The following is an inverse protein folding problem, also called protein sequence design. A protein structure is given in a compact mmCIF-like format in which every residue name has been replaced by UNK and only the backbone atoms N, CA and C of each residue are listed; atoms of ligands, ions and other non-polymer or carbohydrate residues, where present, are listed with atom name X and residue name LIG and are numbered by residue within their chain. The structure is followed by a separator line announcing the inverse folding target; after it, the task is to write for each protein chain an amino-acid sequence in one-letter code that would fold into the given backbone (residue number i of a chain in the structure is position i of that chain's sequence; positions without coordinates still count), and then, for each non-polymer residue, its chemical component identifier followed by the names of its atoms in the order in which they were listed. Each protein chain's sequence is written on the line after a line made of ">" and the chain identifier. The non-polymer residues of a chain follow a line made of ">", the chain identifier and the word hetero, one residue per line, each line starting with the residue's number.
data_IF_236895648035
#
_entry.id   IF_236895648035
#
_cell.length_a   1.000
_cell.length_b   1.000
_cell.length_c   1.000
_cell.angle_alpha   90.00
_cell.angle_beta   90.00
_cell.angle_gamma   90.00
#
_symmetry.space_group_name_H-M   'P 1'
#
loop_
_entity.id
_entity.type
_entity.pdbx_description
1 polymer ?
#
# COMPACT_ATOMS: atom_id res chain seq x y z
N UNK A 1 -24.92 -17.37 29.48
CA UNK A 1 -23.79 -18.58 30.51
C UNK A 1 -22.19 -18.17 30.25
N UNK A 2 -21.47 -17.28 31.20
CA UNK A 2 -20.01 -17.00 31.21
C UNK A 2 -19.36 -17.81 32.12
N UNK A 3 -18.14 -18.66 31.53
CA UNK A 3 -17.35 -19.02 32.57
C UNK A 3 -15.81 -18.91 32.40
N UNK A 4 -15.72 -17.17 31.91
CA UNK A 4 -14.75 -17.43 31.27
C UNK A 4 -13.34 -16.67 32.50
N UNK A 5 -12.41 -17.01 32.40
CA UNK A 5 -11.00 -16.79 33.37
C UNK A 5 -11.31 -17.43 34.48
N UNK A 6 -11.79 -18.47 34.56
CA UNK A 6 -11.69 -19.20 35.51
C UNK A 6 -10.72 -20.61 35.58
N UNK A 7 -9.40 -20.45 35.13
CA UNK A 7 -8.77 -21.32 34.63
C UNK A 7 -9.15 -23.22 34.81
N UNK A 8 -10.19 -23.32 33.58
CA UNK A 8 -11.06 -24.42 33.40
C UNK A 8 -10.01 -25.24 32.78
N UNK A 9 -9.72 -26.39 32.47
CA UNK A 9 -8.55 -27.31 32.73
C UNK A 9 -8.95 -28.63 31.43
N UNK A 10 -10.51 -28.66 31.85
CA UNK A 10 -11.34 -29.60 30.69
C UNK A 10 -12.93 -29.24 31.16
N UNK A 11 -13.72 -29.39 30.00
CA UNK A 11 -15.04 -29.71 29.95
C UNK A 11 -15.67 -30.76 29.76
N UNK A 12 -16.39 -31.28 30.84
CA UNK A 12 -16.80 -33.01 30.67
C UNK A 12 -18.49 -32.50 30.71
N UNK A 13 -19.65 -33.20 30.17
CA UNK A 13 -20.66 -33.22 30.25
C UNK A 13 -21.35 -32.51 30.78
N UNK A 14 -22.21 -31.26 30.47
CA UNK A 14 -22.76 -30.51 30.84
C UNK A 14 -23.53 -30.55 31.31
N UNK A 15 -24.71 -30.18 32.42
CA UNK A 15 -26.10 -30.44 33.11
C UNK A 15 -27.19 -29.54 31.36
N UNK A 16 -28.10 -30.32 32.30
CA UNK A 16 -29.22 -29.92 30.78
C UNK A 16 -29.50 -28.35 30.89
N UNK A 17 -29.64 -27.50 30.19
CA UNK A 17 -29.56 -26.21 29.96
C UNK A 17 -30.75 -25.63 29.11
N UNK A 18 -31.24 -24.30 28.86
CA UNK A 18 -31.77 -24.01 28.07
C UNK A 18 -30.99 -23.21 27.50
N UNK A 19 -29.31 -22.54 28.02
CA UNK A 19 -28.10 -21.69 27.58
C UNK A 19 -28.28 -21.95 26.08
N UNK A 20 -28.48 -19.97 25.33
CA UNK A 20 -28.16 -20.22 23.98
C UNK A 20 -26.73 -19.29 23.40
N UNK A 21 -26.11 -19.04 25.00
CA UNK A 21 -24.35 -18.72 24.82
C UNK A 21 -23.69 -19.18 26.11
N UNK A 22 -22.79 -19.81 25.60
CA UNK A 22 -21.79 -20.31 26.28
C UNK A 22 -20.24 -20.03 26.11
N UNK A 23 -20.06 -19.18 26.98
CA UNK A 23 -18.46 -18.85 26.94
C UNK A 23 -17.58 -19.47 27.86
N UNK A 24 -16.79 -20.00 27.31
CA UNK A 24 -15.27 -20.33 28.02
C UNK A 24 -14.11 -19.99 28.03
N UNK A 25 -14.25 -18.86 27.99
CA UNK A 25 -13.19 -17.99 27.07
C UNK A 25 -11.94 -17.86 28.07
N UNK A 26 -10.42 -17.64 27.93
CA UNK A 26 -9.97 -17.12 28.74
C UNK A 26 -9.64 -18.50 29.68
N UNK A 27 -10.07 -19.55 29.91
CA UNK A 27 -9.48 -20.38 30.50
C UNK A 27 -8.42 -20.89 30.10
N UNK A 28 -7.97 -21.97 30.73
CA UNK A 28 -6.76 -23.08 30.37
C UNK A 28 -7.27 -24.61 29.78
N UNK A 29 -8.29 -24.58 28.72
CA UNK A 29 -9.22 -25.64 27.91
C UNK A 29 -8.67 -26.61 27.44
N UNK A 30 -7.82 -27.97 27.10
CA UNK A 30 -6.91 -28.49 26.36
C UNK A 30 -7.62 -29.56 26.54
N UNK A 31 -8.71 -29.89 27.01
CA UNK A 31 -9.55 -31.43 26.45
C UNK A 31 -11.26 -31.57 26.95
N UNK A 32 -11.44 -31.44 25.85
CA UNK A 32 -13.39 -31.51 25.95
C UNK A 32 -13.92 -32.70 25.62
N UNK A 33 -14.42 -33.25 26.93
CA UNK A 33 -15.09 -35.08 26.78
C UNK A 33 -15.81 -35.46 25.51
N UNK A 34 -15.99 -36.02 25.00
CA UNK A 34 -17.13 -36.49 24.18
C UNK A 34 -18.45 -36.33 24.75
N UNK A 35 -19.48 -35.30 23.76
CA UNK A 35 -20.55 -35.35 24.12
C UNK A 35 -20.72 -34.34 25.36
N UNK A 36 -19.52 -33.18 25.52
CA UNK A 36 -20.05 -32.59 26.18
C UNK A 36 -20.67 -31.65 26.25
N UNK A 37 -21.13 -31.00 25.36
CA UNK A 37 -22.43 -30.22 25.31
C UNK A 37 -23.65 -30.83 24.68
N UNK A 38 -23.64 -32.05 24.73
CA UNK A 38 -24.80 -32.75 24.57
C UNK A 38 -26.29 -32.37 25.11
N UNK A 39 -26.27 -31.49 26.71
CA UNK A 39 -27.47 -31.22 26.89
C UNK A 39 -27.59 -29.58 26.57
N UNK A 40 -27.22 -29.22 26.01
CA UNK A 40 -27.12 -27.92 25.31
C UNK A 40 -27.88 -27.65 24.28
N UNK A 41 -29.48 -28.18 23.91
CA UNK A 41 -30.13 -28.15 22.62
C UNK A 41 -30.45 -27.03 22.08
N UNK A 42 -30.37 -25.59 23.01
CA UNK A 42 -30.94 -24.62 22.38
C UNK A 42 -29.57 -23.85 22.41
N UNK A 43 -28.03 -24.07 22.51
CA UNK A 43 -26.97 -23.60 21.92
C UNK A 43 -26.75 -22.98 20.38
N UNK A 44 -26.81 -21.82 20.38
CA UNK A 44 -26.61 -20.84 19.28
C UNK A 44 -25.10 -20.85 19.17
N UNK A 45 -24.70 -20.39 20.25
CA UNK A 45 -23.39 -19.54 19.85
C UNK A 45 -22.03 -19.94 21.77
N UNK A 46 -20.88 -20.77 20.88
CA UNK A 46 -20.21 -21.26 21.68
C UNK A 46 -18.99 -20.71 21.57
N UNK A 47 -18.34 -20.16 22.72
CA UNK A 47 -17.43 -18.98 22.76
C UNK A 47 -15.73 -19.91 23.53
N UNK A 48 -14.82 -20.16 22.90
CA UNK A 48 -13.59 -21.82 23.10
C UNK A 48 -12.44 -20.74 23.15
N UNK A 49 -12.60 -19.66 22.72
CA UNK A 49 -11.26 -18.68 22.37
C UNK A 49 -10.35 -18.79 23.67
N UNK A 50 -8.97 -17.99 23.30
CA UNK A 50 -8.15 -18.01 24.45
C UNK A 50 -8.33 -19.24 25.36
N UNK A 51 -7.64 -20.10 24.46
CA UNK A 51 -7.68 -21.43 25.64
C UNK A 51 -6.20 -22.33 24.88
N UNK A 52 -6.48 -23.58 25.05
CA UNK A 52 -5.01 -24.56 24.75
C UNK A 52 -5.62 -25.84 24.20
N UNK A 53 -6.24 -25.52 22.91
CA UNK A 53 -7.18 -26.61 22.25
C UNK A 53 -6.70 -26.88 21.25
N UNK A 54 -6.19 -28.09 21.14
CA UNK A 54 -5.35 -28.40 19.70
C UNK A 54 -6.56 -29.18 18.83
N UNK A 55 -6.38 -30.56 17.60
CA UNK A 55 -6.84 -30.90 16.57
C UNK A 55 -7.35 -32.28 17.56
N UNK A 56 -6.43 -32.79 18.54
CA UNK A 56 -7.27 -33.82 19.22
C UNK A 56 -8.62 -33.26 20.15
N UNK A 57 -8.13 -32.25 20.85
CA UNK A 57 -9.27 -31.76 21.47
C UNK A 57 -10.59 -31.45 20.93
N UNK A 58 -10.16 -31.36 19.44
CA UNK A 58 -11.63 -31.16 18.73
C UNK A 58 -12.30 -32.12 18.01
N UNK A 59 -12.35 -33.01 18.87
CA UNK A 59 -13.06 -34.34 17.96
C UNK A 59 -14.58 -33.99 17.59
N UNK A 60 -14.95 -34.65 16.62
CA UNK A 60 -16.39 -34.51 15.98
C UNK A 60 -17.50 -34.71 17.15
N UNK A 61 -17.17 -35.92 18.28
CA UNK A 61 -18.19 -36.22 18.68
C UNK A 61 -18.32 -35.27 20.31
N UNK A 62 -17.72 -34.31 20.45
CA UNK A 62 -17.83 -32.86 21.16
C UNK A 62 -19.20 -32.13 20.91
N UNK A 63 -19.35 -31.96 19.55
CA UNK A 63 -20.00 -31.00 18.70
C UNK A 63 -21.95 -31.86 18.68
N UNK A 64 -22.07 -32.93 19.41
CA UNK A 64 -23.09 -34.16 18.90
C UNK A 64 -24.46 -33.17 20.31
N UNK A 65 -25.04 -32.42 19.98
CA UNK A 65 -26.31 -32.37 21.12
C UNK A 65 -27.62 -32.89 20.76
N UNK A 66 -27.49 -34.67 19.77
CA UNK A 66 -28.09 -35.53 20.28
C UNK A 66 -27.70 -37.18 20.41
N UNK A 67 -28.73 -37.65 21.21
CA UNK A 67 -27.93 -39.06 21.59
C UNK A 67 -28.60 -39.82 20.47
N UNK A 68 -29.63 -39.94 19.66
CA UNK A 68 -30.30 -40.29 18.51
C UNK A 68 -30.09 -40.19 17.80
N UNK A 69 -29.63 -41.02 16.80
CA UNK A 69 -29.07 -41.09 15.16
C UNK A 69 -30.28 -40.68 14.40
N UNK A 70 -31.24 -40.06 15.10
CA UNK A 70 -31.84 -39.24 14.46
C UNK A 70 -30.60 -37.77 13.66
N UNK A 71 -31.35 -37.69 12.70
CA UNK A 71 -30.13 -36.90 11.47
C UNK A 71 -30.64 -35.17 11.90
N UNK A 72 -31.16 -35.21 13.33
CA UNK A 72 -31.43 -33.80 13.92
C UNK A 72 -30.24 -32.46 13.65
N UNK A 73 -29.89 -31.68 13.00
CA UNK A 73 -28.51 -30.99 13.04
C UNK A 73 -28.69 -30.14 14.10
N UNK A 74 -27.85 -30.19 14.75
CA UNK A 74 -27.20 -28.82 16.07
C UNK A 74 -27.89 -27.91 15.61
N UNK A 75 -27.75 -27.23 16.77
CA UNK A 75 -28.72 -25.74 16.78
C UNK A 75 -27.51 -24.61 16.71
N UNK A 76 -26.01 -24.99 16.99
CA UNK A 76 -24.70 -24.07 16.52
C UNK A 76 -25.05 -23.69 15.52
N UNK A 77 -24.56 -21.41 15.37
CA UNK A 77 -24.68 -20.79 14.59
C UNK A 77 -23.32 -20.34 14.66
N UNK A 78 -22.90 -19.71 15.46
CA UNK A 78 -21.52 -19.65 15.52
C UNK A 78 -20.29 -20.08 16.41
N UNK A 79 -19.44 -20.35 16.42
CA UNK A 79 -18.13 -20.89 16.89
C UNK A 79 -16.80 -20.22 16.87
N UNK A 80 -16.32 -19.65 18.40
CA UNK A 80 -15.36 -19.46 18.28
C UNK A 80 -14.05 -20.18 18.74
N UNK A 81 -12.96 -20.09 18.07
CA UNK A 81 -11.73 -21.10 18.01
C UNK A 81 -10.61 -20.40 18.28
N UNK A 82 -10.65 -18.81 18.20
CA UNK A 82 -9.76 -17.98 18.49
C UNK A 82 -8.87 -18.33 19.05
N UNK A 83 -7.17 -17.89 19.11
CA UNK A 83 -6.34 -17.86 19.92
C UNK A 83 -6.24 -19.26 20.67
N UNK A 84 -6.22 -20.34 20.21
CA UNK A 84 -6.04 -21.53 20.62
C UNK A 84 -4.78 -22.19 19.97
N UNK A 85 -4.67 -23.89 20.42
CA UNK A 85 -2.66 -24.26 19.64
C UNK A 85 -3.44 -25.18 18.72
N UNK A 86 -4.50 -24.68 17.86
CA UNK A 86 -4.99 -25.77 16.74
C UNK A 86 -3.75 -25.40 15.06
N UNK A 87 -3.11 -26.35 15.02
CA UNK A 87 -1.95 -26.46 13.79
C UNK A 87 -2.59 -26.95 12.86
N UNK A 88 -3.65 -28.12 12.99
CA UNK A 88 -4.62 -28.59 11.67
C UNK A 88 -5.98 -28.99 12.71
N UNK A 89 -6.86 -29.46 12.02
CA UNK A 89 -8.26 -30.13 12.10
C UNK A 89 -8.36 -31.27 11.59
N UNK A 90 -9.06 -32.55 12.65
CA UNK A 90 -9.42 -34.02 11.67
C UNK A 90 -10.21 -33.86 11.33
N UNK A 91 -10.46 -34.37 10.07
CA UNK A 91 -11.35 -34.78 9.59
C UNK A 91 -12.32 -35.07 9.61
N UNK A 92 -13.94 -34.02 9.37
CA UNK A 92 -14.84 -34.28 9.92
C UNK A 92 -15.09 -33.25 11.24
N UNK A 93 -14.19 -32.56 11.63
CA UNK A 93 -14.73 -32.07 12.92
C UNK A 93 -15.82 -31.32 13.34
N UNK A 94 -16.33 -30.85 11.90
CA UNK A 94 -17.09 -29.57 12.38
C UNK A 94 -18.93 -30.35 11.68
N UNK A 95 -18.31 -31.88 11.28
CA UNK A 95 -19.72 -33.17 10.69
C UNK A 95 -20.96 -32.48 11.18
N UNK A 96 -21.14 -32.24 12.70
CA UNK A 96 -22.27 -32.04 12.98
C UNK A 96 -23.30 -31.01 13.58
N UNK A 97 -21.89 -29.69 12.80
CA UNK A 97 -22.20 -28.46 12.52
C UNK A 97 -23.18 -27.97 11.26
N UNK A 98 -24.21 -28.42 10.80
CA UNK A 98 -24.04 -28.15 9.59
C UNK A 98 -24.93 -26.82 9.35
N UNK A 99 -25.67 -26.66 10.81
CA UNK A 99 -26.04 -25.14 10.39
C UNK A 99 -25.28 -23.72 10.93
N UNK A 100 -24.25 -23.98 11.04
CA UNK A 100 -23.22 -22.82 11.16
C UNK A 100 -22.80 -22.53 10.74
N UNK A 101 -23.20 -20.70 10.88
CA UNK A 101 -22.93 -19.50 10.08
C UNK A 101 -21.76 -18.87 10.02
N UNK A 102 -20.74 -19.02 11.27
CA UNK A 102 -19.70 -18.03 11.51
C UNK A 102 -18.61 -19.26 12.39
N UNK A 103 -17.58 -19.21 11.71
CA UNK A 103 -16.48 -19.84 12.44
C UNK A 103 -15.23 -19.18 12.63
N UNK A 104 -14.05 -18.74 13.76
CA UNK A 104 -13.15 -18.13 13.79
C UNK A 104 -12.14 -18.59 14.04
N UNK A 105 -11.31 -18.70 13.86
CA UNK A 105 -10.10 -19.60 14.07
C UNK A 105 -8.46 -18.73 14.16
N UNK A 106 -8.81 -17.12 14.17
CA UNK A 106 -7.81 -16.10 13.87
C UNK A 106 -6.91 -16.97 15.54
N UNK A 107 -5.44 -16.43 15.08
CA UNK A 107 -4.57 -16.17 15.85
C UNK A 107 -4.05 -18.32 16.52
N UNK A 108 -4.66 -18.79 15.59
CA UNK A 108 -4.29 -20.42 15.76
C UNK A 108 -2.92 -20.31 14.77
N UNK A 109 -2.16 -21.06 15.38
CA UNK A 109 -0.77 -21.87 14.55
C UNK A 109 -0.89 -22.49 13.24
N UNK A 110 -1.92 -22.35 12.28
CA UNK A 110 -2.17 -23.47 11.70
C UNK A 110 -1.13 -23.28 10.45
N UNK A 111 -0.75 -22.20 9.54
CA UNK A 111 0.53 -22.51 9.05
C UNK A 111 0.42 -22.35 7.26
N UNK A 112 -0.48 -24.00 7.02
CA UNK A 112 -0.79 -24.51 6.00
C UNK A 112 -2.20 -25.27 6.06
N UNK A 113 -3.30 -25.52 5.36
CA UNK A 113 -4.41 -25.36 5.51
C UNK A 113 -4.22 -27.46 4.67
N UNK A 114 -4.13 -28.28 5.22
CA UNK A 114 -3.08 -29.80 4.99
C UNK A 114 -5.08 -29.98 4.72
N UNK A 115 -5.40 -31.57 3.98
CA UNK A 115 -6.04 -32.11 3.66
C UNK A 115 -7.20 -32.18 4.32
N UNK A 116 -6.89 -32.61 6.04
CA UNK A 116 -7.59 -32.81 6.99
C UNK A 116 -8.67 -31.37 7.15
N UNK A 117 -7.95 -30.37 7.58
CA UNK A 117 -8.02 -29.59 7.73
C UNK A 117 -9.41 -29.18 6.40
N UNK A 118 -8.76 -28.93 5.28
CA UNK A 118 -9.95 -28.83 3.70
C UNK A 118 -11.15 -29.49 4.27
N UNK A 119 -11.03 -30.86 4.57
CA UNK A 119 -12.39 -31.40 4.78
C UNK A 119 -13.47 -31.61 6.13
N UNK A 120 -12.63 -30.82 6.93
CA UNK A 120 -13.25 -30.31 7.91
C UNK A 120 -14.09 -28.86 8.05
N UNK A 121 -13.27 -27.90 7.35
CA UNK A 121 -14.43 -26.62 6.71
C UNK A 121 -15.50 -27.49 5.46
N UNK A 122 -14.57 -28.07 4.63
CA UNK A 122 -15.43 -28.46 3.52
C UNK A 122 -17.29 -29.47 4.51
N UNK A 123 -17.06 -29.45 5.37
CA UNK A 123 -18.23 -29.89 6.41
C UNK A 123 -19.41 -29.29 6.43
N UNK A 124 -18.94 -27.68 6.05
CA UNK A 124 -19.57 -26.48 6.81
C UNK A 124 -20.56 -25.98 5.18
N UNK A 125 -21.89 -26.32 4.95
CA UNK A 125 -22.18 -26.18 4.11
C UNK A 125 -22.87 -24.76 3.90
N UNK A 126 -23.21 -24.01 4.94
CA UNK A 126 -24.03 -22.73 5.37
C UNK A 126 -23.37 -22.20 6.11
N UNK A 127 -21.97 -22.08 6.03
CA UNK A 127 -20.63 -21.12 6.26
C UNK A 127 -21.04 -19.80 5.34
N UNK A 128 -21.05 -18.51 6.35
CA UNK A 128 -20.79 -17.31 5.62
C UNK A 128 -19.72 -16.08 5.77
N UNK A 129 -19.52 -16.87 7.31
CA UNK A 129 -18.24 -15.82 8.16
C UNK A 129 -16.94 -16.81 8.05
N UNK A 130 -16.34 -16.52 7.59
CA UNK A 130 -14.73 -17.57 7.88
C UNK A 130 -13.77 -16.29 8.37
N UNK A 131 -13.27 -16.47 9.47
CA UNK A 131 -12.02 -15.63 10.28
C UNK A 131 -10.49 -16.43 10.32
N UNK A 132 -9.77 -16.44 9.43
CA UNK A 132 -8.45 -17.54 9.80
C UNK A 132 -6.79 -16.40 9.48
N UNK A 133 -7.62 -14.94 10.41
CA UNK A 133 -6.79 -14.34 10.38
C UNK A 133 -5.47 -14.56 11.42
N UNK A 134 -4.08 -13.86 11.23
CA UNK A 134 -3.05 -14.00 12.16
C UNK A 134 -3.12 -16.08 12.92
N UNK A 135 -2.51 -16.72 11.47
CA UNK A 135 -2.69 -17.78 11.31
C UNK A 135 -1.33 -18.42 10.96
N UNK A 136 -0.45 -17.90 9.90
CA UNK A 136 0.71 -17.56 9.66
C UNK A 136 0.68 -18.40 8.61
N UNK A 137 -0.17 -18.27 7.92
CA UNK A 137 -1.09 -19.25 6.20
C UNK A 137 -0.17 -18.24 5.26
N UNK A 138 0.91 -19.06 4.38
CA UNK A 138 1.46 -18.44 3.22
C UNK A 138 0.79 -18.56 1.86
N UNK A 139 0.06 -19.75 1.98
CA UNK A 139 -0.73 -20.65 0.71
C UNK A 139 -1.94 -20.88 0.92
N UNK A 140 -3.03 -21.30 0.19
CA UNK A 140 -4.36 -21.21 0.23
C UNK A 140 -4.63 -22.50 -0.85
N UNK A 141 -4.82 -23.68 -0.14
CA UNK A 141 -5.65 -24.68 -1.41
C UNK A 141 -6.71 -24.50 -2.54
N UNK A 142 -6.58 -24.17 -3.75
CA UNK A 142 -7.00 -23.83 -4.74
C UNK A 142 -8.96 -24.49 -4.17
N UNK A 143 -8.94 -25.86 -3.94
CA UNK A 143 -10.75 -26.10 -3.28
C UNK A 143 -10.94 -25.74 -2.12
N UNK A 144 -10.12 -25.59 -1.22
CA UNK A 144 -10.40 -24.53 0.21
C UNK A 144 -12.51 -24.40 0.34
N UNK A 145 -12.40 -23.89 -0.67
CA UNK A 145 -13.43 -22.60 -0.66
C UNK A 145 -14.43 -23.29 -1.53
N UNK A 146 -14.78 -24.09 -2.38
CA UNK A 146 -15.24 -24.74 -3.27
C UNK A 146 -16.91 -25.20 -2.79
N UNK A 147 -16.55 -25.62 -1.41
CA UNK A 147 -17.60 -25.98 -0.63
C UNK A 147 -18.72 -24.91 0.30
N UNK A 148 -17.90 -24.36 0.97
CA UNK A 148 -18.99 -22.88 1.99
C UNK A 148 -19.43 -22.01 0.65
N UNK A 149 -20.09 -22.27 -0.38
CA UNK A 149 -20.40 -21.66 -1.60
C UNK A 149 -21.44 -20.37 -1.14
N UNK A 150 -21.33 -19.82 0.58
CA UNK A 150 -22.52 -19.01 0.59
C UNK A 150 -21.87 -18.19 1.41
N UNK A 151 -20.24 -18.28 1.23
CA UNK A 151 -19.74 -17.42 2.19
C UNK A 151 -19.66 -16.00 1.58
N UNK A 152 -19.80 -15.05 2.94
CA UNK A 152 -19.97 -13.41 2.33
C UNK A 152 -18.49 -13.07 3.12
N UNK A 153 -17.96 -12.87 3.97
CA UNK A 153 -16.73 -12.81 4.96
C UNK A 153 -15.64 -13.68 4.99
N UNK A 154 -14.89 -12.87 4.43
CA UNK A 154 -13.37 -14.17 4.71
C UNK A 154 -12.19 -13.18 5.40
N UNK A 155 -11.92 -12.85 6.13
CA UNK A 155 -10.82 -12.56 7.00
C UNK A 155 -9.35 -13.53 6.85
N UNK A 156 -8.31 -13.00 6.25
CA UNK A 156 -6.98 -13.12 5.98
C UNK A 156 -6.20 -12.51 5.75
N UNK A 157 -6.43 -11.59 6.95
CA UNK A 157 -5.40 -10.72 7.36
C UNK A 157 -4.44 -11.49 8.64
N UNK A 158 -3.06 -10.65 8.36
CA UNK A 158 -2.23 -10.54 9.53
C UNK A 158 -1.49 -12.47 9.00
N UNK A 159 -1.46 -12.40 7.84
CA UNK A 159 -1.14 -13.65 7.45
C UNK A 159 0.74 -13.83 6.66
N UNK A 160 1.11 -14.74 6.03
CA UNK A 160 2.28 -14.60 5.03
C UNK A 160 2.14 -14.55 3.84
N UNK A 161 1.31 -14.13 2.98
CA UNK A 161 0.87 -14.40 1.71
C UNK A 161 1.82 -13.57 1.22
N UNK A 162 2.58 -13.70 0.19
CA UNK A 162 3.49 -12.92 -0.87
C UNK A 162 2.85 -12.42 -1.94
N UNK A 163 1.81 -13.47 -2.34
CA UNK A 163 1.14 -12.94 -3.73
C UNK A 163 -0.86 -13.83 -3.29
N UNK A 164 -1.39 -13.28 -4.04
CA UNK A 164 -2.74 -13.78 -4.43
C UNK A 164 -2.92 -15.01 -4.54
N UNK A 165 -3.84 -15.41 -3.21
CA UNK A 165 -3.79 -16.78 -3.66
C UNK A 165 -5.44 -17.03 -5.20
N UNK A 166 -4.54 -18.54 -5.61
CA UNK A 166 -5.89 -18.95 -6.99
C UNK A 166 -6.64 -19.10 -5.94
N UNK A 167 -6.68 -19.63 -4.95
CA UNK A 167 -8.02 -20.22 -4.55
C UNK A 167 -9.35 -19.40 -3.96
N UNK A 168 -8.83 -17.66 -4.28
CA UNK A 168 -10.19 -16.93 -3.94
C UNK A 168 -10.94 -16.88 -5.13
N UNK A 169 -10.52 -17.35 -6.61
CA UNK A 169 -11.27 -17.64 -7.84
C UNK A 169 -12.70 -17.99 -7.56
N UNK A 170 -12.98 -18.86 -6.52
CA UNK A 170 -13.95 -19.81 -6.11
C UNK A 170 -14.70 -19.36 -5.05
N UNK A 171 -14.65 -18.41 -4.74
CA UNK A 171 -15.59 -17.26 -3.64
C UNK A 171 -16.47 -16.67 -4.45
N UNK A 172 -17.52 -16.67 -5.12
CA UNK A 172 -18.19 -16.36 -6.05
C UNK A 172 -19.60 -15.23 -4.83
N UNK A 173 -19.51 -15.90 -4.00
CA UNK A 173 -20.55 -15.02 -2.88
C UNK A 173 -20.24 -14.10 -2.22
N UNK A 174 -18.81 -14.34 -2.42
CA UNK A 174 -17.80 -13.29 -1.22
C UNK A 174 -18.29 -11.68 -1.50
N UNK A 175 -18.61 -11.16 -0.44
CA UNK A 175 -18.82 -9.43 -0.16
C UNK A 175 -17.91 -8.89 0.44
N UNK A 176 -17.52 -9.44 1.53
CA UNK A 176 -15.92 -8.78 2.37
C UNK A 176 -14.96 -9.56 2.23
N UNK A 177 -13.75 -8.79 1.80
CA UNK A 177 -12.66 -9.52 1.92
C UNK A 177 -11.95 -8.30 2.70
N UNK A 178 -10.72 -9.26 3.76
CA UNK A 178 -9.98 -8.49 4.60
C UNK A 178 -8.45 -9.03 4.14
N UNK A 179 -7.54 -8.81 3.42
CA UNK A 179 -6.08 -9.16 2.91
C UNK A 179 -5.03 -8.03 3.66
N UNK A 180 -5.76 -7.37 4.38
CA UNK A 180 -4.20 -6.73 5.31
C UNK A 180 -3.06 -7.65 5.86
N UNK A 181 -2.07 -6.55 6.07
CA UNK A 181 -1.22 -7.16 6.60
C UNK A 181 -0.75 -8.58 6.06
N UNK A 182 -0.61 -8.47 4.83
CA UNK A 182 0.71 -9.60 4.42
C UNK A 182 1.21 -8.93 3.53
N UNK A 183 2.93 -9.89 3.26
CA UNK A 183 3.83 -9.28 2.43
C UNK A 183 3.51 -9.44 1.47
N UNK A 184 2.79 -8.75 0.41
CA UNK A 184 2.34 -8.77 -0.81
C UNK A 184 3.45 -7.77 -1.23
N UNK A 185 4.73 -7.47 -2.52
CA UNK A 185 5.19 -6.97 -3.07
C UNK A 185 4.70 -5.82 -3.99
N UNK A 186 3.48 -6.51 -4.73
CA UNK A 186 2.87 -5.95 -5.78
C UNK A 186 1.38 -6.80 -6.35
N UNK A 187 0.43 -5.99 -6.41
CA UNK A 187 -0.57 -6.39 -7.32
C UNK A 187 -1.14 -5.87 -8.54
N UNK A 188 -0.68 -7.25 -9.34
CA UNK A 188 -1.04 -7.17 -11.39
C UNK A 188 -2.08 -7.28 -11.52
N UNK A 189 -3.00 -8.49 -10.66
CA UNK A 189 -4.11 -9.21 -10.80
C UNK A 189 -4.28 -9.81 -9.78
N UNK A 190 -6.42 -9.31 -9.70
CA UNK A 190 -6.76 -9.80 -8.86
C UNK A 190 -7.84 -10.81 -9.04
N UNK A 191 -8.58 -12.06 -8.55
CA UNK A 191 -9.04 -12.78 -8.57
C UNK A 191 -10.77 -12.20 -9.05
N UNK A 192 -11.05 -12.68 -10.11
CA UNK A 192 -12.53 -12.62 -10.04
C UNK A 192 -13.71 -12.75 -8.89
N UNK A 193 -14.13 -11.90 -8.44
CA UNK A 193 -14.78 -12.02 -7.44
C UNK A 193 -16.14 -10.94 -7.64
N UNK A 194 -17.26 -11.95 -8.59
CA UNK A 194 -18.35 -10.72 -9.10
C UNK A 194 -19.17 -9.99 -8.22
N UNK A 195 -19.53 -10.40 -6.90
CA UNK A 195 -20.09 -9.96 -5.47
C UNK A 195 -19.33 -9.15 -4.07
N UNK A 196 -17.91 -9.30 -4.81
CA UNK A 196 -17.11 -8.39 -3.76
C UNK A 196 -17.03 -6.78 -3.62
N UNK A 197 -17.91 -6.36 -2.46
CA UNK A 197 -18.12 -5.09 -2.32
C UNK A 197 -17.08 -4.67 -1.34
N UNK A 198 -16.35 -5.03 -0.95
CA UNK A 198 -15.52 -4.38 0.23
C UNK A 198 -14.57 -5.10 0.40
N UNK A 199 -13.15 -4.69 0.14
CA UNK A 199 -11.47 -4.85 -0.08
C UNK A 199 -11.04 -3.81 0.79
N UNK A 200 -10.10 -4.60 1.46
CA UNK A 200 -8.99 -4.12 2.82
C UNK A 200 -7.71 -4.53 2.37
N UNK A 201 -6.80 -3.78 1.66
CA UNK A 201 -5.41 -4.36 1.71
C UNK A 201 -4.55 -3.29 2.30
N UNK A 202 -4.63 -3.35 3.73
CA UNK A 202 -3.75 -2.18 5.01
C UNK A 202 -2.80 -2.86 5.05
N UNK A 203 -1.85 -1.86 6.13
CA UNK A 203 -0.66 -2.39 6.53
C UNK A 203 0.27 -3.59 6.01
N UNK A 204 0.02 -3.52 4.66
CA UNK A 204 1.06 -4.58 3.30
C UNK A 204 2.53 -3.89 3.65
N UNK A 205 3.70 -4.41 5.00
CA UNK A 205 4.88 -3.81 4.64
C UNK A 205 5.55 -4.01 3.89
N UNK A 206 5.26 -4.66 2.70
CA UNK A 206 6.70 -4.96 0.95
C UNK A 206 5.63 -4.23 -0.08
N UNK A 207 4.00 -3.72 -0.05
CA UNK A 207 3.12 -3.51 -1.00
C UNK A 207 4.10 -2.12 -1.57
N UNK A 208 4.27 -2.07 -3.17
CA UNK A 208 5.20 -1.42 -3.28
C UNK A 208 4.12 -0.49 -4.95
N UNK A 209 3.47 -0.76 -5.31
CA UNK A 209 2.95 -0.25 -6.55
C UNK A 209 1.52 -1.18 -7.20
N UNK A 210 0.67 -1.28 -7.34
CA UNK A 210 -1.07 -1.52 -7.51
C UNK A 210 -1.06 -1.45 -9.04
N UNK A 211 -0.47 -2.36 -10.16
CA UNK A 211 -0.79 -2.78 -11.67
C UNK A 211 -1.78 -2.06 -12.50
N UNK A 212 -1.92 -1.68 -13.88
CA UNK A 212 -3.05 -1.36 -14.76
C UNK A 212 -3.78 -2.73 -14.75
N UNK A 213 -5.21 -2.82 -14.50
CA UNK A 213 -6.63 -3.35 -14.75
C UNK A 213 -6.09 -4.80 -13.75
N UNK A 214 -5.34 -4.24 -12.65
CA UNK A 214 -5.21 -5.23 -11.19
C UNK A 214 -6.87 -5.50 -10.74
N UNK A 215 -7.56 -4.23 -10.71
CA UNK A 215 -8.98 -5.06 -10.24
C UNK A 215 -9.78 -4.77 -10.97
N UNK A 216 -10.04 -5.00 -12.48
CA UNK A 216 -10.81 -5.00 -13.55
C UNK A 216 -11.82 -6.25 -13.27
N UNK A 217 -11.55 -6.89 -12.85
CA UNK A 217 -12.90 -8.17 -12.49
C UNK A 217 -13.50 -7.59 -11.44
N UNK A 218 -13.56 -6.72 -10.56
CA UNK A 218 -13.98 -6.31 -9.14
C UNK A 218 -15.39 -5.48 -9.55
N UNK A 219 -16.12 -5.96 -10.59
CA UNK A 219 -16.94 -4.70 -10.74
C UNK A 219 -18.19 -4.20 -10.07
N UNK A 220 -18.20 -4.74 -8.93
CA UNK A 220 -19.01 -4.02 -7.90
C UNK A 220 -18.67 -3.68 -6.74
N UNK A 221 -17.35 -3.37 -6.88
CA UNK A 221 -16.68 -3.09 -5.24
C UNK A 221 -17.00 -1.42 -4.95
N UNK A 222 -17.48 -1.50 -3.90
CA UNK A 222 -18.17 -0.21 -3.31
C UNK A 222 -16.93 0.10 -2.21
N UNK A 223 -16.89 -0.56 -1.43
CA UNK A 223 -15.11 0.41 -0.65
C UNK A 223 -13.77 -0.35 -0.73
N UNK A 224 -13.04 0.27 -0.68
CA UNK A 224 -11.57 0.38 -1.61
C UNK A 224 -10.63 0.76 0.23
N UNK A 225 -10.23 -0.01 0.73
CA UNK A 225 -9.03 0.67 2.12
C UNK A 225 -7.74 -0.26 1.44
N UNK A 226 -6.47 1.18 1.60
CA UNK A 226 -5.21 0.36 1.08
C UNK A 226 -4.63 1.57 1.52
N UNK A 227 -4.45 1.50 3.19
CA UNK A 227 -3.78 2.68 3.87
C UNK A 227 -2.95 1.91 4.98
N UNK A 228 -1.96 2.81 5.23
CA UNK A 228 -0.57 2.27 5.71
C UNK A 228 0.47 1.40 5.49
N UNK A 229 -0.29 1.32 3.66
CA UNK A 229 1.43 0.98 3.15
C UNK A 229 2.03 1.74 2.62
N UNK A 230 3.43 1.48 3.93
CA UNK A 230 4.68 2.72 3.89
C UNK A 230 5.17 3.01 2.50
N UNK A 231 6.04 1.38 1.51
CA UNK A 231 6.14 1.54 0.54
C UNK A 231 5.05 1.66 -0.88
N UNK A 232 3.83 1.69 -0.89
CA UNK A 232 3.19 2.02 -1.61
C UNK A 232 3.36 3.47 -2.47
N UNK A 233 4.20 3.33 -3.92
CA UNK A 233 4.54 4.56 -4.47
C UNK A 233 3.50 5.14 -5.80
N UNK A 234 2.92 3.76 -6.07
CA UNK A 234 1.62 4.23 -7.12
C UNK A 234 1.03 3.23 -7.52
N UNK A 235 -0.56 3.80 -7.87
CA UNK A 235 -1.82 3.33 -8.71
C UNK A 235 -1.57 3.72 -9.45
N UNK A 236 -1.70 2.31 -10.55
CA UNK A 236 -1.87 2.72 -12.38
C UNK A 236 -3.25 3.63 -12.17
N UNK A 237 -4.00 4.15 -12.89
CA UNK A 237 -4.84 5.21 -13.29
C UNK A 237 -5.71 4.26 -13.76
N UNK A 238 -5.09 3.17 -14.46
CA UNK A 238 -6.48 2.34 -14.82
C UNK A 238 -6.76 0.77 -13.62
N UNK A 239 -6.19 0.76 -12.68
CA UNK A 239 -6.34 -0.15 -11.59
C UNK A 239 -7.19 -0.68 -11.70
N UNK A 240 -8.56 0.15 -11.33
CA UNK A 240 -10.15 -0.28 -11.39
C UNK A 240 -10.50 -0.77 -12.74
N UNK A 241 -10.47 0.04 -13.72
CA UNK A 241 -10.91 -0.07 -15.28
C UNK A 241 -11.01 -0.98 -15.82
N UNK A 242 -11.81 -1.52 -16.91
CA UNK A 242 -12.53 -2.46 -17.30
C UNK A 242 -13.48 -2.23 -18.43
N UNK A 243 -13.32 -3.04 -19.16
CA UNK A 243 -13.47 -2.83 -21.04
C UNK A 243 -14.80 -4.17 -20.78
N UNK A 244 -16.54 -3.57 -21.27
CA UNK A 244 -17.52 -4.14 -21.34
C UNK A 244 -17.03 -5.20 -23.12
N UNK A 245 -17.15 -6.65 -22.53
CA UNK A 245 -17.49 -7.66 -24.13
C UNK A 245 -18.16 -7.18 -25.21
N UNK A 246 -18.94 -6.23 -24.77
CA UNK A 246 -20.20 -5.83 -25.59
C UNK A 246 -20.11 -5.03 -27.11
N UNK A 247 -19.17 -4.46 -27.49
CA UNK A 247 -18.93 -3.99 -28.59
C UNK A 247 -19.03 -2.53 -28.52
N UNK A 248 -19.19 -2.07 -27.29
CA UNK A 248 -19.23 -0.54 -26.68
C UNK A 248 -17.55 0.25 -26.58
N UNK A 249 -17.04 0.61 -27.68
CA UNK A 249 -15.68 1.20 -26.96
C UNK A 249 -15.99 2.40 -25.99
N UNK A 250 -15.31 1.88 -25.05
CA UNK A 250 -15.54 2.36 -23.60
C UNK A 250 -15.00 1.69 -22.48
N UNK A 251 -13.90 2.10 -21.69
CA UNK A 251 -13.51 1.90 -20.32
C UNK A 251 -14.89 2.17 -19.15
N UNK A 252 -14.73 1.49 -18.15
CA UNK A 252 -15.91 1.47 -17.06
C UNK A 252 -14.98 1.09 -16.00
N UNK A 253 -15.94 1.58 -14.69
CA UNK A 253 -15.03 1.91 -13.68
C UNK A 253 -16.23 1.27 -12.56
N UNK A 254 -15.56 0.21 -11.64
CA UNK A 254 -16.66 0.27 -10.29
C UNK A 254 -17.19 1.52 -9.41
N UNK A 255 -18.28 1.44 -8.90
CA UNK A 255 -18.62 2.68 -8.23
C UNK A 255 -18.49 2.43 -6.91
N UNK A 256 -17.13 2.94 -6.60
CA UNK A 256 -16.41 2.72 -5.53
C UNK A 256 -17.39 4.34 -4.52
N UNK A 257 -18.02 4.45 -3.73
CA UNK A 257 -18.28 5.27 -2.61
C UNK A 257 -17.39 5.30 -1.32
N UNK A 258 -16.46 4.53 -1.28
CA UNK A 258 -15.69 5.01 -0.13
C UNK A 258 -14.40 4.45 0.01
N UNK A 259 -13.22 5.40 -0.20
CA UNK A 259 -11.95 5.34 -0.93
C UNK A 259 -11.30 5.87 0.49
N UNK A 260 -9.89 4.72 0.61
CA UNK A 260 -9.16 5.31 1.99
C UNK A 260 -7.79 4.66 1.38
N UNK A 261 -6.82 5.46 0.75
CA UNK A 261 -5.69 5.55 0.78
C UNK A 261 -4.45 6.64 1.60
N UNK A 262 -4.84 6.83 2.54
CA UNK A 262 -4.54 7.20 3.41
C UNK A 262 -2.92 6.29 4.18
N UNK A 263 -2.06 7.60 4.54
CA UNK A 263 -1.07 7.08 5.07
C UNK A 263 0.46 5.74 3.95
N UNK A 264 -0.08 6.32 3.17
CA UNK A 264 1.15 5.70 1.71
C UNK A 264 1.79 6.38 1.53
N UNK A 265 2.56 5.86 0.52
CA UNK A 265 3.88 6.80 -0.06
C UNK A 265 3.30 7.38 -1.15
N UNK A 266 2.47 7.68 -1.38
CA UNK A 266 1.60 7.84 -2.80
C UNK A 266 2.51 9.33 -3.23
N UNK A 267 3.30 9.85 -4.27
CA UNK A 267 3.40 11.08 -4.54
C UNK A 267 2.16 11.53 -5.79
N UNK A 268 1.50 11.10 -6.30
CA UNK A 268 0.84 11.01 -7.92
C UNK A 268 -0.46 10.59 -7.27
N UNK A 269 -1.77 11.46 -7.83
CA UNK A 269 -3.11 10.48 -7.83
C UNK A 269 -3.51 10.85 -9.29
N UNK A 270 -3.84 9.56 -10.34
CA UNK A 270 -4.26 10.71 -11.47
C UNK A 270 -5.88 10.55 -11.10
N UNK A 271 -6.13 11.44 -11.70
CA UNK A 271 -7.70 11.68 -11.87
C UNK A 271 -8.92 10.34 -12.57
N UNK A 272 -7.99 9.82 -13.51
CA UNK A 272 -8.81 8.43 -13.80
C UNK A 272 -8.89 7.33 -13.09
N UNK A 273 -7.93 7.35 -12.52
CA UNK A 273 -8.29 5.92 -10.70
C UNK A 273 -10.05 5.64 -10.87
N UNK A 274 -10.60 6.86 -10.76
CA UNK A 274 -12.30 6.64 -9.98
C UNK A 274 -13.13 7.73 -11.45
N UNK A 275 -14.33 7.41 -11.52
CA UNK A 275 -14.85 7.10 -12.89
C UNK A 275 -15.97 8.52 -12.25
N UNK A 276 -16.21 8.60 -10.92
CA UNK A 276 -16.88 9.52 -10.39
C UNK A 276 -16.20 10.11 -9.08
N UNK A 277 -15.51 10.85 -9.04
CA UNK A 277 -14.94 11.38 -7.41
C UNK A 277 -16.08 11.89 -6.87
N UNK A 278 -17.17 12.61 -7.20
CA UNK A 278 -18.39 13.58 -6.59
C UNK A 278 -19.62 12.33 -5.56
N UNK A 279 -19.42 11.47 -6.11
CA UNK A 279 -20.49 10.13 -5.37
C UNK A 279 -19.51 9.56 -4.25
N UNK A 280 -18.58 10.11 -3.86
CA UNK A 280 -17.94 9.46 -2.41
C UNK A 280 -18.54 9.71 -1.76
N UNK A 281 -18.40 8.90 -0.77
CA UNK A 281 -19.08 9.39 0.89
C UNK A 281 -18.01 9.17 1.91
N UNK A 282 -16.63 8.60 1.28
CA UNK A 282 -15.55 8.81 2.18
C UNK A 282 -14.67 8.58 1.56
N UNK A 283 -13.80 9.60 1.90
CA UNK A 283 -12.08 10.00 1.02
C UNK A 283 -11.08 10.40 1.86
N UNK A 284 -10.00 9.71 1.80
CA UNK A 284 -9.39 10.12 2.79
C UNK A 284 -8.08 9.96 2.67
N UNK A 285 -6.85 10.63 2.26
CA UNK A 285 -5.95 11.05 0.92
C UNK A 285 -4.87 11.08 2.23
N UNK A 286 -4.71 11.64 3.40
CA UNK A 286 -3.76 11.92 4.45
C UNK A 286 -2.60 11.58 4.42
N UNK A 287 -1.54 12.02 4.76
CA UNK A 287 -0.14 11.27 5.31
C UNK A 287 0.25 10.04 4.12
N UNK A 288 0.10 10.78 3.04
CA UNK A 288 1.21 10.61 1.62
C UNK A 288 2.38 11.86 1.48
N UNK A 289 2.91 11.42 0.17
CA UNK A 289 3.95 12.21 -0.16
C UNK A 289 3.72 13.30 -1.61
N UNK A 290 2.44 13.88 -1.15
CA UNK A 290 1.47 14.40 -2.06
C UNK A 290 2.84 15.95 -3.15
N UNK A 291 3.22 15.67 -4.16
CA UNK A 291 4.04 16.31 -5.33
C UNK A 291 3.17 17.15 -5.53
N UNK A 292 2.76 18.71 -5.07
CA UNK A 292 1.97 19.45 -5.35
C UNK A 292 2.56 20.36 -7.05
N UNK A 293 2.84 19.71 -8.16
CA UNK A 293 3.30 20.24 -9.30
C UNK A 293 2.09 19.96 -10.20
N UNK A 294 2.15 20.42 -11.55
CA UNK A 294 1.01 20.83 -12.59
C UNK A 294 0.35 19.22 -12.51
N UNK A 295 1.09 18.20 -12.42
CA UNK A 295 0.21 16.93 -12.43
C UNK A 295 -1.11 16.69 -11.48
N UNK A 296 -0.45 17.16 -10.37
CA UNK A 296 -1.53 16.83 -9.41
C UNK A 296 -2.28 17.94 -9.14
N UNK A 297 -2.34 19.17 -10.47
CA UNK A 297 -3.18 20.69 -10.32
C UNK A 297 -4.76 20.09 -10.55
N UNK A 298 -5.17 19.27 -10.65
CA UNK A 298 -6.80 18.65 -10.83
C UNK A 298 -6.76 18.33 -9.34
N UNK A 299 -6.13 18.09 -8.24
CA UNK A 299 -6.22 18.00 -6.89
C UNK A 299 -6.96 19.29 -5.97
N UNK A 300 -6.06 20.48 -6.50
CA UNK A 300 -6.25 21.65 -6.00
C UNK A 300 -7.44 22.32 -6.76
N UNK A 301 -7.49 22.38 -8.84
CA UNK A 301 -8.90 22.85 -9.59
C UNK A 301 -10.50 22.31 -9.41
N UNK A 302 -10.38 20.69 -8.82
CA UNK A 302 -10.99 20.40 -9.07
C UNK A 302 -11.57 19.08 -7.96
N UNK A 303 -11.06 18.41 -7.43
CA UNK A 303 -11.09 17.92 -6.11
C UNK A 303 -11.32 18.11 -4.96
N UNK A 304 -10.22 19.72 -4.40
CA UNK A 304 -10.18 20.48 -3.40
C UNK A 304 -11.88 20.88 -3.62
N UNK A 305 -12.41 21.90 -4.80
CA UNK A 305 -14.02 22.64 -4.26
C UNK A 305 -14.74 21.78 -4.37
N UNK A 306 -14.95 20.64 -4.85
CA UNK A 306 -15.79 19.69 -4.96
C UNK A 306 -16.15 19.16 -3.30
N UNK A 307 -14.70 18.58 -3.09
CA UNK A 307 -14.87 18.17 -1.27
C UNK A 307 -14.97 19.05 -0.19
N UNK A 308 -14.56 20.60 -0.71
CA UNK A 308 -15.16 21.11 0.08
C UNK A 308 -16.61 21.65 0.25
N UNK A 309 -16.93 21.62 -0.64
CA UNK A 309 -18.68 21.72 -1.11
C UNK A 309 -19.72 20.75 0.06
N UNK A 310 -19.09 19.46 -0.33
CA UNK A 310 -20.39 18.04 -0.10
C UNK A 310 -19.61 17.70 1.50
N UNK A 311 -18.07 17.45 1.90
CA UNK A 311 -17.21 16.64 2.65
C UNK A 311 -15.86 17.53 3.31
N UNK A 312 -15.99 18.65 3.54
CA UNK A 312 -14.75 19.63 4.51
C UNK A 312 -14.07 18.29 5.01
N UNK A 313 -14.07 17.82 5.84
CA UNK A 313 -13.47 16.74 6.56
C UNK A 313 -12.42 15.68 5.80
N UNK A 314 -13.10 15.17 4.43
CA UNK A 314 -12.27 15.05 3.71
C UNK A 314 -10.31 15.30 3.22
N UNK A 315 -10.78 17.01 3.69
CA UNK A 315 -9.42 17.48 3.05
C UNK A 315 -8.29 17.85 4.59
N UNK A 316 -8.87 17.64 5.64
CA UNK A 316 -8.46 17.60 6.73
C UNK A 316 -6.81 16.91 6.31
N UNK A 317 -6.06 17.42 7.03
CA UNK A 317 -4.39 16.89 7.16
C UNK A 317 -3.97 16.96 5.48
N UNK A 318 -4.61 17.15 4.42
CA UNK A 318 -4.53 17.28 3.05
C UNK A 318 -3.25 18.32 2.50
N UNK A 319 -2.41 17.89 2.70
CA UNK A 319 -1.35 18.78 2.39
C UNK A 319 -0.21 18.34 1.72
N UNK A 320 0.58 18.69 0.77
CA UNK A 320 1.61 19.49 -0.22
C UNK A 320 2.76 18.75 0.54
N UNK A 321 3.94 17.35 -0.06
CA UNK A 321 4.93 17.51 0.98
C UNK A 321 6.18 17.29 -0.36
N UNK A 322 5.84 17.74 -1.17
CA UNK A 322 7.21 18.00 -2.32
C UNK A 322 5.96 18.64 -3.41
N UNK A 323 6.97 20.16 -4.16
CA UNK A 323 8.32 20.05 -3.55
C UNK A 323 8.52 21.14 -2.61
N UNK A 324 9.95 21.13 -2.29
CA UNK A 324 10.35 21.37 -0.64
C UNK A 324 9.54 22.69 -0.16
N UNK A 325 8.98 23.72 -1.27
CA UNK A 325 8.88 24.80 -1.09
C UNK A 325 7.79 24.89 -0.70
N UNK A 326 6.83 23.99 -1.12
CA UNK A 326 5.31 23.69 -1.00
C UNK A 326 4.95 22.71 -0.08
N UNK A 327 5.95 22.30 0.79
CA UNK A 327 5.80 21.36 1.98
C UNK A 327 4.92 21.50 2.96
N UNK A 328 4.26 20.97 3.39
CA UNK A 328 2.86 21.98 4.60
C UNK A 328 2.04 22.71 4.09
N UNK A 329 1.99 22.87 2.85
CA UNK A 329 0.94 23.84 2.73
C UNK A 329 -0.49 22.94 2.51
N UNK A 330 -1.48 23.29 2.66
CA UNK A 330 -2.44 22.59 2.70
C UNK A 330 -3.15 22.82 0.88
N UNK A 331 -4.21 21.43 0.64
CA UNK A 331 -3.95 21.38 -0.76
C UNK A 331 -5.55 22.90 -0.92
N UNK A 332 -6.40 22.66 -0.11
CA UNK A 332 -7.80 23.94 0.35
C UNK A 332 -7.26 25.00 0.08
N UNK A 333 -6.22 25.26 0.79
CA UNK A 333 -5.87 26.80 0.84
C UNK A 333 -5.11 26.90 -0.73
N UNK A 334 -4.37 26.17 -1.25
CA UNK A 334 -3.95 26.38 -2.40
C UNK A 334 -5.07 26.15 -3.84
N UNK A 335 -6.14 25.96 -3.39
CA UNK A 335 -7.81 26.15 -4.16
C UNK A 335 -7.81 27.75 -3.69
N UNK A 336 -8.07 27.95 -2.31
CA UNK A 336 -8.98 29.47 -2.05
C UNK A 336 -7.96 30.68 -2.69
N UNK A 337 -6.64 30.39 -2.79
CA UNK A 337 -5.46 31.26 -3.31
C UNK A 337 -5.63 31.11 -5.19
N UNK A 338 -6.36 30.49 -5.84
CA UNK A 338 -6.17 29.71 -7.06
C UNK A 338 -5.11 29.82 -7.66
N UNK A 339 -4.34 28.96 -6.82
CA UNK A 339 -2.87 28.75 -7.01
C UNK A 339 -2.79 28.05 -8.37
N UNK A 340 -1.75 28.14 -8.80
CA UNK A 340 -1.39 27.06 -10.30
C UNK A 340 0.17 26.58 -10.19
N UNK A 341 -0.25 25.42 -9.53
CA UNK A 341 1.15 24.74 -9.50
C UNK A 341 2.21 24.60 -11.11
N UNK A 342 3.27 24.71 -10.71
CA UNK A 342 4.13 24.83 -11.94
C UNK A 342 4.62 23.15 -11.80
N UNK A 343 5.37 23.25 -12.90
CA UNK A 343 5.89 21.73 -13.66
C UNK A 343 7.33 22.03 -13.69
N UNK A 344 8.23 21.32 -13.21
CA UNK A 344 9.75 21.20 -13.29
C UNK A 344 10.13 21.61 -15.51
N UNK A 345 11.04 22.68 -15.92
CA UNK A 345 11.16 22.93 -17.51
C UNK A 345 11.65 21.55 -17.69
N UNK A 346 11.43 21.23 -19.03
CA UNK A 346 12.21 20.14 -19.86
C UNK A 346 13.71 19.82 -19.30
N UNK A 347 14.47 20.77 -18.82
CA UNK A 347 15.83 20.71 -18.44
C UNK A 347 16.31 20.61 -16.67
N UNK A 348 14.81 20.45 -16.40
CA UNK A 348 14.96 20.33 -14.85
C UNK A 348 15.63 21.37 -13.92
N UNK A 349 15.60 22.48 -14.32
CA UNK A 349 16.28 23.69 -14.21
C UNK A 349 15.37 24.46 -13.02
N UNK A 350 15.71 24.47 -11.75
CA UNK A 350 15.06 25.42 -10.88
C UNK A 350 15.26 26.93 -11.49
N UNK A 351 14.89 27.50 -11.38
CA UNK A 351 14.80 28.97 -11.82
C UNK A 351 14.99 29.71 -10.90
N UNK A 352 15.19 29.71 -9.61
CA UNK A 352 15.52 30.34 -8.39
C UNK A 352 16.71 29.97 -8.09
N UNK A 353 17.60 28.60 -8.25
CA UNK A 353 19.20 28.51 -7.72
C UNK A 353 19.52 29.28 -9.26
N UNK A 354 19.00 28.88 -10.19
CA UNK A 354 19.82 29.27 -11.61
C UNK A 354 19.42 30.47 -11.86
N UNK A 355 18.69 31.41 -11.18
CA UNK A 355 18.42 32.79 -10.97
C UNK A 355 19.79 33.61 -9.83
N UNK A 356 19.71 32.66 -8.80
CA UNK A 356 21.00 32.88 -7.79
C UNK A 356 22.28 32.95 -8.34
N UNK A 357 22.67 31.66 -9.68
CA UNK A 357 23.89 31.63 -9.92
C UNK A 357 24.21 32.54 -10.95
N UNK A 358 22.91 33.10 -11.65
CA UNK A 358 22.98 34.25 -13.00
C UNK A 358 23.02 35.35 -12.38
N UNK A 359 22.74 35.83 -11.45
CA UNK A 359 22.66 36.64 -10.21
C UNK A 359 23.95 36.98 -9.63
N UNK A 360 24.61 35.85 -9.14
CA UNK A 360 25.91 35.20 -8.87
C UNK A 360 27.28 35.69 -10.01
N UNK A 361 27.02 35.55 -11.00
CA UNK A 361 27.19 35.27 -12.53
C UNK A 361 27.91 37.13 -12.43
N UNK A 362 26.68 37.62 -12.88
CA UNK A 362 25.87 39.45 -13.27
C UNK A 362 27.11 39.89 -11.97
N UNK A 363 27.12 39.78 -10.83
CA UNK A 363 27.40 40.50 -9.69
C UNK A 363 29.44 40.21 -10.25
N UNK A 364 29.62 39.25 -10.33
CA UNK A 364 30.86 39.13 -10.41
C UNK A 364 31.55 39.88 -12.23
N UNK A 365 30.92 39.63 -12.87
CA UNK A 365 31.08 40.57 -14.05
C UNK A 365 31.16 42.16 -13.80
N UNK A 366 30.31 42.20 -13.14
CA UNK A 366 30.14 43.95 -12.72
C UNK A 366 31.01 43.96 -12.08
N UNK A 367 32.09 43.64 -10.87
CA UNK A 367 32.71 43.95 -10.17
C UNK A 367 34.34 43.63 -10.54
N UNK A 368 34.45 42.67 -11.84
CA UNK A 368 35.79 42.29 -12.20
C UNK A 368 35.78 42.83 -13.84
N UNK A 369 34.93 43.63 -14.27
CA UNK A 369 35.18 44.54 -15.27
C UNK A 369 35.76 45.96 -15.21
N UNK A 370 35.57 46.38 -14.10
CA UNK A 370 35.92 48.06 -13.65
C UNK A 370 37.03 47.60 -12.77
N UNK A 371 37.08 46.90 -12.43
CA UNK A 371 38.83 46.65 -11.34
C UNK A 371 40.05 46.28 -12.52
N UNK A 372 39.40 45.56 -13.54
CA UNK A 372 40.62 45.31 -14.47
C UNK A 372 40.67 46.39 -15.45
N UNK A 373 39.66 46.78 -15.88
CA UNK A 373 39.91 48.45 -16.85
C UNK A 373 40.64 49.14 -15.29
N UNK A 374 40.36 49.45 -14.38
CA UNK A 374 40.99 50.63 -13.13
C UNK A 374 42.43 50.06 -13.01
N UNK A 375 43.05 48.71 -13.18
CA UNK A 375 44.56 48.16 -13.37
C UNK A 375 44.71 48.47 -15.02
N UNK A 376 43.86 48.29 -16.21
CA UNK A 376 44.90 48.90 -17.44
C UNK A 376 45.38 50.48 -17.00
N UNK A 377 43.94 51.03 -16.87
CA UNK A 377 44.19 52.59 -16.45
C UNK A 377 45.63 52.79 -15.79
N UNK A 378 45.83 52.34 -14.43
CA UNK A 378 46.86 52.34 -13.25
C UNK A 378 48.38 52.27 -14.76
N UNK A 379 48.18 50.76 -15.62
CA UNK A 379 49.54 50.38 -16.08
C UNK A 379 49.60 51.42 -17.01
N UNK A 380 48.88 51.86 -17.73
CA UNK A 380 48.76 53.08 -18.84
C UNK A 380 49.15 53.93 -18.30
N UNK A 381 49.09 54.42 -17.44
CA UNK A 381 48.93 55.83 -16.61
C UNK A 381 51.13 55.59 -16.30
N UNK A 382 51.35 54.35 -15.88
CA UNK A 382 52.66 53.78 -15.36
C UNK A 382 53.54 54.10 -16.84
N UNK A 383 53.05 53.62 -17.59
CA UNK A 383 53.96 53.32 -19.09
C UNK A 383 53.89 55.19 -19.39
N UNK A 384 53.00 55.71 -19.52
CA UNK A 384 52.83 57.23 -20.09
C UNK A 384 54.42 57.90 -18.31
N UNK A 385 53.71 57.68 -17.49
CA UNK A 385 55.39 58.23 -16.46
C UNK A 385 56.41 57.43 -16.92
N UNK A 386 56.45 56.52 -17.12
CA UNK A 386 57.87 55.75 -17.36
C UNK A 386 58.48 56.50 -19.11
N UNK A 387 57.59 56.63 -19.88
CA UNK A 387 57.90 56.97 -20.80
C UNK A 387 58.32 58.51 -20.90
N UNK A 388 57.71 59.66 -20.40
CA UNK A 388 58.20 60.69 -19.80
C UNK A 388 59.69 60.81 -19.20
N UNK A 389 60.08 59.75 -18.56
CA UNK A 389 61.05 59.77 -17.56
C UNK A 389 62.27 59.27 -18.83
N UNK A 390 61.73 58.80 -19.30
CA UNK A 390 62.68 58.15 -20.94
C UNK A 390 63.17 59.21 -22.30
N UNK A 391 61.98 59.96 -21.84
CA UNK A 391 62.27 61.14 -23.34
C UNK A 391 63.19 62.17 -22.02
N UNK A 392 63.36 62.46 -21.03
CA UNK A 392 64.16 63.10 -19.92
C UNK A 392 65.20 62.42 -19.93
N UNK A 393 65.54 61.36 -20.02
CA UNK A 393 67.00 60.26 -20.26
C UNK A 393 67.84 60.79 -21.61
N UNK A 394 66.82 60.34 -22.60
CA UNK A 394 67.69 60.59 -24.07
C UNK A 394 68.09 61.93 -25.22
N UNK A 395 68.12 63.49 -24.08
CA UNK A 395 68.24 64.18 -24.44
C UNK A 395 69.70 64.46 -24.48
N UNK A 396 70.55 63.09 -23.53
CA UNK A 396 71.79 63.74 -23.80
C UNK A 396 72.66 62.05 -24.72
N UNK A 397 73.20 62.36 -25.52
CA UNK A 397 73.92 61.43 -26.48
C UNK A 397 73.59 60.71 -27.13
N UNK A 398 73.34 60.75 -29.07
CA UNK A 398 74.57 60.04 -29.77
C UNK A 398 75.45 58.99 -29.84
N UNK A 399 76.01 58.88 -31.24
CA UNK A 399 75.75 57.53 -31.39
C UNK A 399 76.61 57.02 -32.31
N UNK A 400 76.80 54.93 -32.12
CA UNK A 400 77.75 54.66 -33.05
C UNK A 400 76.64 53.03 -33.02
N UNK A 401 76.77 52.89 -34.59
CA UNK A 401 76.04 51.47 -34.61
C UNK A 401 77.34 49.98 -34.95
N UNK A 402 76.53 49.60 -35.39
CA UNK A 402 77.37 48.24 -36.44
C UNK A 402 75.92 47.00 -36.47
N UNK A 403 75.37 46.80 -37.81
CA UNK A 403 74.94 45.44 -38.05
C UNK A 403 75.62 44.07 -38.17
N UNK A 404 75.05 43.28 -37.85
CA UNK A 404 74.84 42.19 -38.67
C UNK A 404 73.70 41.26 -38.66
N UNK A 405 73.24 41.22 -40.22
CA UNK A 405 72.51 39.85 -40.79
C UNK A 405 73.13 38.97 -40.86
N UNK A 406 72.36 36.85 -41.37
CA UNK A 406 71.24 36.87 -41.57
C UNK A 406 71.32 35.40 -41.51
N UNK A 407 70.62 34.66 -41.46
CA UNK A 407 69.84 33.73 -42.22
C UNK A 407 68.94 32.50 -41.45
N UNK A 408 68.13 32.10 -42.25
CA UNK A 408 67.00 31.28 -42.11
C UNK A 408 67.39 29.22 -42.37
N UNK A 409 66.71 28.82 -41.48
CA UNK A 409 66.35 27.85 -42.06
C UNK A 409 65.28 27.01 -41.42
N UNK A 410 64.33 26.11 -42.34
CA UNK A 410 63.33 25.38 -42.16
C UNK A 410 63.49 24.02 -42.18
N UNK A 411 62.02 23.04 -41.51
CA UNK A 411 61.94 21.83 -41.91
C UNK A 411 62.11 20.53 -40.85
N UNK A 412 61.03 20.13 -40.18
CA UNK A 412 60.13 18.75 -40.49
C UNK A 412 60.03 18.30 -39.14
N UNK A 413 58.56 17.74 -39.72
CA UNK A 413 57.59 16.90 -38.31
C UNK A 413 57.72 15.44 -38.26
N UNK A 414 56.95 14.83 -37.67
CA UNK A 414 56.60 14.23 -36.26
C UNK A 414 56.54 12.90 -36.19
N UNK A 415 56.09 12.39 -34.89
CA UNK A 415 56.31 10.55 -34.98
C UNK A 415 54.78 10.66 -33.85
N UNK A 416 54.88 9.63 -34.20
CA UNK A 416 53.21 8.89 -33.48
C UNK A 416 54.25 7.39 -32.80
N UNK A 417 53.42 6.70 -31.89
CA UNK A 417 52.84 5.05 -31.39
C UNK A 417 53.42 4.72 -30.33
N UNK A 418 52.42 4.43 -29.39
CA UNK A 418 51.83 2.76 -28.41
C UNK A 418 52.61 2.25 -27.59
N UNK A 419 51.95 2.02 -26.34
CA UNK A 419 51.63 0.50 -25.65
C UNK A 419 50.33 0.64 -25.16
N UNK A 420 49.82 -0.08 -25.08
CA UNK A 420 49.43 -0.97 -24.51
C UNK A 420 49.18 -1.91 -23.06
N UNK A 421 47.99 -2.07 -22.23
CA UNK A 421 48.58 -3.01 -21.06
C UNK A 421 47.28 -3.53 -20.27
N UNK A 422 46.22 -4.24 -20.40
CA UNK A 422 45.70 -5.34 -20.38
C UNK A 422 44.72 -4.88 -19.07
#
# INVERSE_FOLDING_TARGET
>A
MHFDNNGIVHVAKLPPSKVRYLSLRKNKINKIYEKAFINLKSLLELDLSYNSLTAESLNPDIFKINDEDTSSPGSLIHLRLDYNNIHSLLPHTFKELSNLVSLTLAGNPLTVIDRATSFALSSLPMLKVLNLSNTSLHELPDHLLHTPRFLEILNLSNNEFTQIPQGLNEVHALQRLDFSSNPIKSILNFPKMASLKVLHLSHMPELNNIGPHAFSLLTVLEEFRCTHNNKLKSIDPTAFSYKLNNGLEGETWPQIVKLDLSYNALGYLDSRLLSRWDTLEELNLQGNKWICDCVNQWLVSTLAPMAESRHPEFLNDFTCQEPIEMSGISILDLDHRHYHMRCLDFYNNRPERDGVLLIGILIGVILTVPFTMGIMMCCAKRKNTLSYYHRIFNQNKSPYAHDYQLRETSIYQPTSIITEGY
#
